data_IF_894070238712
#
_entry.id   IF_894070238712
#
_cell.length_a   1.000
_cell.length_b   1.000
_cell.length_c   1.000
_cell.angle_alpha   90.00
_cell.angle_beta   90.00
_cell.angle_gamma   90.00
#
_symmetry.space_group_name_H-M   'P 1'
#
loop_
_entity.id
_entity.type
_entity.pdbx_description
1 polymer ?
#
# COMPACT_ATOMS: atom_id res chain seq x y z
N UNK A 1 38.75 8.39 -18.38
CA UNK A 1 37.63 9.53 -17.29
C UNK A 1 36.52 9.02 -17.13
N UNK A 2 35.81 8.28 -16.68
CA UNK A 2 34.70 7.50 -17.13
C UNK A 2 33.91 8.12 -16.16
N UNK A 3 33.02 9.08 -16.39
CA UNK A 3 32.26 9.50 -15.41
C UNK A 3 31.14 8.84 -15.16
N UNK A 4 30.64 8.24 -13.85
CA UNK A 4 29.58 7.53 -13.44
C UNK A 4 28.21 8.28 -13.90
N UNK A 5 27.65 7.08 -15.16
CA UNK A 5 26.73 7.57 -15.55
C UNK A 5 25.33 8.11 -14.43
N UNK A 6 24.78 9.15 -13.95
CA UNK A 6 24.14 9.51 -12.87
C UNK A 6 22.82 9.26 -13.05
N UNK A 7 22.66 8.01 -11.78
CA UNK A 7 22.06 7.06 -11.65
C UNK A 7 20.32 7.98 -11.36
N UNK A 8 20.27 9.06 -12.03
CA UNK A 8 19.00 9.88 -12.00
C UNK A 8 18.19 9.44 -13.18
N UNK A 9 18.64 8.26 -13.97
CA UNK A 9 17.14 7.58 -14.67
C UNK A 9 16.32 6.18 -13.90
N UNK A 10 16.66 6.52 -12.37
CA UNK A 10 16.43 5.01 -11.42
C UNK A 10 14.91 5.94 -10.61
N UNK A 11 14.23 7.19 -10.81
CA UNK A 11 13.19 7.35 -9.86
C UNK A 11 12.12 7.44 -10.45
N UNK A 12 11.30 6.58 -9.66
CA UNK A 12 9.52 6.49 -10.20
C UNK A 12 8.62 7.66 -9.92
N UNK A 13 8.70 8.29 -10.92
CA UNK A 13 7.78 9.96 -10.70
C UNK A 13 5.97 8.87 -10.89
N UNK A 14 5.46 9.04 -9.41
CA UNK A 14 4.07 8.69 -9.32
C UNK A 14 3.44 9.96 -10.01
N UNK A 15 1.99 9.72 -10.39
CA UNK A 15 1.45 10.18 -11.03
C UNK A 15 -0.04 10.16 -10.51
N UNK A 16 -0.05 8.63 -10.28
CA UNK A 16 -1.40 8.11 -9.30
C UNK A 16 -1.44 7.58 -8.68
N UNK A 17 -2.08 7.93 -7.07
CA UNK A 17 -2.27 7.29 -6.19
C UNK A 17 -3.60 6.93 -5.79
N UNK A 18 -3.88 5.30 -6.26
CA UNK A 18 -5.44 4.99 -5.68
C UNK A 18 -5.72 4.04 -4.98
N UNK A 19 -6.51 4.11 -3.63
CA UNK A 19 -7.20 2.97 -2.51
C UNK A 19 -8.35 2.83 -2.61
N UNK A 20 -8.70 1.46 -2.86
CA UNK A 20 -9.88 1.05 -2.88
C UNK A 20 -9.78 0.47 -1.39
N UNK A 21 -11.25 0.94 -0.61
CA UNK A 21 -11.31 0.44 0.66
C UNK A 21 -12.80 -0.25 0.77
N UNK A 22 -13.17 -1.73 1.09
CA UNK A 22 -13.91 -2.25 1.31
C UNK A 22 -14.13 -2.17 3.23
N UNK A 23 -15.54 -2.00 3.59
CA UNK A 23 -15.57 -1.41 5.16
C UNK A 23 -15.60 -2.91 5.81
N UNK A 24 -15.57 -3.32 7.22
CA UNK A 24 -15.80 -4.65 7.80
C UNK A 24 -17.52 -4.72 8.25
N UNK A 25 -18.41 -4.00 8.09
CA UNK A 25 -19.46 -2.85 8.77
C UNK A 25 -20.32 -2.85 7.77
N UNK A 26 -21.27 -3.40 7.14
CA UNK A 26 -22.59 -2.87 5.86
C UNK A 26 -22.82 -1.97 6.97
N UNK A 27 -22.87 -0.61 6.04
CA UNK A 27 -23.35 1.04 7.15
C UNK A 27 -22.48 1.77 7.62
N UNK A 28 -21.64 1.34 7.63
CA UNK A 28 -19.94 2.03 8.45
C UNK A 28 -19.71 3.21 7.30
N UNK A 29 -19.79 4.24 7.41
CA UNK A 29 -19.82 5.73 6.70
C UNK A 29 -18.49 5.50 6.19
N UNK A 30 -18.03 5.56 4.67
CA UNK A 30 -16.70 5.92 4.64
C UNK A 30 -15.99 7.17 5.14
N UNK A 31 -14.11 7.20 5.38
CA UNK A 31 -14.11 8.63 5.94
C UNK A 31 -14.07 9.56 4.61
N UNK A 32 -13.98 10.71 4.81
CA UNK A 32 -14.61 11.65 3.58
C UNK A 32 -13.11 12.20 3.10
N UNK A 33 -11.84 11.54 3.45
CA UNK A 33 -10.69 11.95 2.90
C UNK A 33 -9.74 11.03 3.40
N UNK A 34 -8.60 10.24 2.95
CA UNK A 34 -7.26 9.87 3.33
C UNK A 34 -6.26 10.77 3.41
N UNK A 35 -5.56 10.79 3.82
CA UNK A 35 -3.54 10.81 3.78
C UNK A 35 -2.89 9.96 3.37
N UNK A 36 -2.15 10.33 2.46
CA UNK A 36 -0.92 10.01 2.72
C UNK A 36 0.39 10.11 2.59
N UNK A 37 1.14 9.33 3.05
CA UNK A 37 2.59 9.91 3.74
C UNK A 37 3.41 9.38 2.89
N UNK A 38 4.26 10.12 2.41
CA UNK A 38 5.42 9.37 1.45
C UNK A 38 6.69 9.77 2.36
N UNK A 39 7.97 8.64 2.29
CA UNK A 39 8.81 8.49 3.43
C UNK A 39 9.94 8.54 2.83
N UNK A 40 11.17 8.96 2.38
CA UNK A 40 12.17 8.31 1.19
C UNK A 40 13.41 8.24 2.35
N UNK A 41 13.75 6.92 1.51
CA UNK A 41 14.78 6.07 2.76
C UNK A 41 16.20 7.17 3.12
N UNK A 42 16.80 6.99 3.79
CA UNK A 42 17.96 7.84 4.35
C UNK A 42 17.60 9.49 4.13
N UNK A 43 16.47 9.93 4.13
CA UNK A 43 16.27 11.31 4.54
C UNK A 43 15.46 11.16 5.83
N UNK A 44 15.96 12.50 6.45
CA UNK A 44 15.32 12.90 8.07
C UNK A 44 14.78 14.02 7.69
N UNK A 45 14.17 14.52 6.64
CA UNK A 45 13.70 15.29 5.68
C UNK A 45 11.74 14.93 6.16
N UNK A 46 11.14 15.67 6.82
CA UNK A 46 9.42 15.37 7.17
C UNK A 46 8.83 14.83 5.59
N UNK A 47 7.89 13.78 5.85
CA UNK A 47 7.49 13.32 5.24
C UNK A 47 6.20 13.89 3.88
N UNK A 48 6.61 13.60 2.62
CA UNK A 48 5.67 14.03 1.97
C UNK A 48 4.44 13.83 2.10
N UNK A 49 3.39 14.94 2.19
CA UNK A 49 2.02 14.96 2.70
C UNK A 49 0.99 15.00 1.70
N UNK A 50 0.19 13.60 0.91
CA UNK A 50 -0.96 14.13 -0.17
C UNK A 50 -1.97 13.95 0.26
N UNK A 51 -3.06 14.73 -0.43
CA UNK A 51 -4.42 14.04 -0.04
C UNK A 51 -4.56 12.87 -1.14
N UNK A 52 -5.46 11.89 0.17
CA UNK A 52 -6.07 11.46 -0.99
C UNK A 52 -7.66 11.58 -0.87
N UNK A 53 -8.63 11.85 -2.05
CA UNK A 53 -9.75 12.37 -2.07
C UNK A 53 -10.51 11.14 -2.09
N UNK A 54 -11.74 11.23 -1.53
CA UNK A 54 -12.80 10.25 -2.02
C UNK A 54 -13.53 10.50 -3.15
N UNK A 55 -13.57 9.67 -4.11
CA UNK A 55 -13.59 9.62 -5.49
C UNK A 55 -14.80 8.90 -5.86
N UNK A 56 -15.16 8.24 -5.15
CA UNK A 56 -16.64 6.92 -5.58
C UNK A 56 -16.91 6.32 -3.79
N UNK A 57 -17.95 6.57 -3.63
CA UNK A 57 -18.60 5.56 -2.35
C UNK A 57 -20.07 4.82 -3.07
N UNK A 58 -20.02 3.18 -3.16
CA UNK A 58 -20.84 2.69 -3.18
C UNK A 58 -22.13 2.74 -2.21
N UNK A 59 -23.25 3.20 -2.54
CA UNK A 59 -23.95 3.31 -1.59
C UNK A 59 -24.45 1.91 -0.81
N UNK A 60 -24.74 0.97 -1.41
CA UNK A 60 -24.83 -0.85 -1.10
C UNK A 60 -23.79 -1.21 -0.27
N UNK A 61 -22.40 -1.14 -0.87
CA UNK A 61 -22.04 -2.05 -0.09
C UNK A 61 -21.07 -1.13 0.96
N UNK A 62 -20.90 0.31 0.91
CA UNK A 62 -19.99 1.36 1.10
C UNK A 62 -18.43 0.90 0.77
N UNK A 63 -17.92 0.07 -0.06
CA UNK A 63 -17.06 0.24 -0.66
C UNK A 63 -16.46 1.70 -1.02
N UNK A 64 -15.42 2.13 -0.70
CA UNK A 64 -14.83 3.95 -0.69
C UNK A 64 -13.51 3.43 -2.03
N UNK A 65 -13.57 4.34 -2.52
CA UNK A 65 -12.51 4.64 -3.46
C UNK A 65 -11.70 6.28 -3.11
N UNK A 66 -10.65 6.14 -2.81
CA UNK A 66 -9.67 7.55 -3.05
C UNK A 66 -8.75 7.50 -3.94
N UNK A 67 -8.20 9.13 -4.25
CA UNK A 67 -7.23 9.19 -5.40
C UNK A 67 -6.66 10.51 -5.34
N UNK A 68 -5.44 9.93 -5.38
CA UNK A 68 -4.57 11.76 -5.38
C UNK A 68 -3.96 11.67 -6.75
N UNK A 69 -4.14 12.60 -7.66
CA UNK A 69 -3.26 12.69 -8.97
C UNK A 69 -1.43 13.53 -8.84
N UNK A 70 -1.67 14.04 -7.26
CA UNK A 70 -0.30 14.91 -6.95
C UNK A 70 0.93 14.05 -7.39
N UNK A 71 2.04 14.80 -8.64
CA UNK A 71 3.05 14.37 -8.57
C UNK A 71 4.39 14.11 -7.39
N UNK A 72 4.36 12.94 -7.31
CA UNK A 72 5.53 12.91 -6.37
C UNK A 72 6.32 11.91 -6.91
N UNK A 73 7.83 12.55 -6.57
CA UNK A 73 9.86 11.61 -7.46
C UNK A 73 9.91 10.92 -6.31
N UNK A 74 9.88 9.39 -6.25
CA UNK A 74 10.63 8.49 -5.33
C UNK A 74 11.63 7.82 -5.81
N UNK A 75 13.17 8.21 -5.18
CA UNK A 75 14.41 8.36 -5.37
C UNK A 75 14.69 6.78 -4.80
N UNK A 76 15.65 5.79 -5.70
CA UNK A 76 15.79 4.61 -5.57
C UNK A 76 16.35 4.29 -4.25
N UNK A 77 16.82 3.52 -3.66
CA UNK A 77 16.53 2.03 -3.89
C UNK A 77 14.49 2.13 -3.21
N UNK A 78 14.04 2.52 -2.72
CA UNK A 78 12.74 2.26 -2.09
C UNK A 78 12.45 3.98 -1.30
N UNK A 79 11.18 3.41 -1.20
CA UNK A 79 9.86 4.48 -0.17
C UNK A 79 9.22 3.85 0.43
N UNK A 80 9.19 3.82 1.62
CA UNK A 80 7.90 3.32 2.13
C UNK A 80 6.49 4.55 2.38
N UNK A 81 5.51 4.33 2.43
CA UNK A 81 4.45 5.09 2.43
C UNK A 81 3.13 4.48 3.91
N UNK A 82 2.15 5.52 4.03
CA UNK A 82 1.51 5.22 5.41
C UNK A 82 0.34 5.97 4.39
N UNK A 83 -0.94 5.47 4.56
CA UNK A 83 -2.39 5.64 4.33
C UNK A 83 -3.01 6.07 5.63
N UNK A 84 -3.44 6.88 6.08
CA UNK A 84 -4.65 6.99 7.61
C UNK A 84 -5.83 7.56 6.91
N UNK A 85 -6.18 7.50 7.99
CA UNK A 85 -7.82 8.46 7.58
C UNK A 85 -7.76 9.85 8.30
N UNK A 86 -9.19 10.46 8.08
CA UNK A 86 -9.00 11.91 8.68
C UNK A 86 -8.76 12.21 10.10
N UNK A 87 -8.80 10.88 10.77
CA UNK A 87 -8.43 11.07 12.46
C UNK A 87 -6.96 11.03 12.41
N UNK A 88 -6.24 10.91 11.60
CA UNK A 88 -4.59 10.58 11.67
C UNK A 88 -4.97 8.37 11.97
N UNK A 89 -5.75 7.97 12.23
CA UNK A 89 -5.47 6.80 12.24
C UNK A 89 -5.12 5.81 11.18
N UNK A 90 -3.90 5.13 11.15
CA UNK A 90 -3.51 4.52 10.25
C UNK A 90 -3.64 3.37 9.73
N UNK A 91 -3.90 3.40 8.74
CA UNK A 91 -4.87 2.45 7.57
C UNK A 91 -3.86 1.37 6.81
N UNK A 92 -3.15 2.00 6.19
CA UNK A 92 -2.44 0.80 5.41
C UNK A 92 -1.03 1.65 6.02
N UNK A 93 0.26 0.32 5.69
CA UNK A 93 1.66 0.89 5.62
C UNK A 93 1.93 0.09 4.07
N UNK A 94 2.72 0.54 3.50
CA UNK A 94 3.27 -0.10 2.31
C UNK A 94 5.16 0.53 1.77
N UNK A 95 5.39 -0.39 0.95
CA UNK A 95 6.80 0.19 0.21
C UNK A 95 6.81 -0.01 -1.03
N UNK A 96 7.19 0.55 -1.77
CA UNK A 96 7.75 0.44 -2.99
C UNK A 96 9.33 0.85 -3.20
N UNK A 97 9.62 -0.27 -3.94
CA UNK A 97 11.01 -0.87 -4.08
C UNK A 97 11.48 -0.83 -5.66
N UNK A 98 12.73 -0.32 -5.87
CA UNK A 98 13.43 -0.85 -7.10
C UNK A 98 13.87 -2.07 -7.33
N UNK A 99 13.25 -2.74 -8.44
CA UNK A 99 14.09 -4.46 -8.53
C UNK A 99 15.23 -4.37 -9.58
N UNK A 100 16.30 -3.97 -9.19
CA UNK A 100 17.66 -3.93 -10.05
C UNK A 100 17.74 -5.06 -11.12
N UNK A 101 17.48 -6.66 -10.14
CA UNK A 101 17.76 -7.55 -11.43
C UNK A 101 16.21 -8.29 -11.94
N UNK A 102 15.51 -7.19 -12.24
CA UNK A 102 14.05 -7.69 -12.94
C UNK A 102 15.16 -7.96 -14.06
N UNK A 103 14.20 -9.36 -14.83
CA UNK A 103 14.23 -9.33 -16.38
C UNK A 103 13.88 -8.47 -17.34
N UNK A 104 13.92 -8.26 -18.41
CA UNK A 104 13.37 -7.78 -19.84
C UNK A 104 11.92 -7.26 -19.53
N UNK A 105 11.34 -8.43 -18.76
CA UNK A 105 9.80 -8.66 -19.12
C UNK A 105 9.09 -8.51 -17.54
N UNK A 106 9.86 -8.16 -16.80
CA UNK A 106 9.61 -8.26 -15.36
C UNK A 106 9.61 -6.48 -14.84
N UNK A 107 8.47 -6.36 -14.11
CA UNK A 107 8.20 -4.87 -13.45
C UNK A 107 9.34 -4.38 -12.78
N UNK A 108 9.99 -3.10 -13.03
CA UNK A 108 11.17 -2.85 -12.36
C UNK A 108 11.09 -2.09 -10.98
N UNK A 109 9.49 -1.93 -10.58
CA UNK A 109 9.16 -1.35 -9.17
C UNK A 109 8.71 -3.11 -8.84
N UNK A 110 8.34 -2.85 -7.29
CA UNK A 110 7.07 -3.55 -6.80
C UNK A 110 6.53 -3.16 -5.62
N UNK A 111 5.32 -3.11 -5.33
CA UNK A 111 5.16 -2.45 -4.44
C UNK A 111 4.76 -3.83 -3.51
N UNK A 112 4.59 -3.61 -2.01
CA UNK A 112 4.42 -4.54 -0.84
C UNK A 112 3.77 -3.70 -0.35
N UNK A 113 2.50 -3.92 0.57
CA UNK A 113 1.63 -3.41 2.22
C UNK A 113 1.18 -4.42 2.60
N UNK A 114 0.74 -3.68 3.93
CA UNK A 114 0.47 -4.76 5.61
C UNK A 114 -0.82 -3.79 5.78
N UNK A 115 -1.38 -4.24 6.64
CA UNK A 115 -2.47 -3.47 7.02
C UNK A 115 -1.96 -3.01 8.53
N UNK A 116 -2.33 -1.48 8.74
CA UNK A 116 -2.04 -1.07 9.68
C UNK A 116 -3.19 -1.21 11.04
N UNK A 117 -2.66 -1.39 12.52
CA UNK A 117 -3.92 -1.77 13.39
C UNK A 117 -5.05 -1.23 13.55
N UNK A 118 -5.63 -0.23 13.36
CA UNK A 118 -6.55 0.66 13.05
C UNK A 118 -7.69 0.02 11.73
N UNK A 119 -6.61 -0.42 10.76
CA UNK A 119 -6.94 -0.85 9.51
C UNK A 119 -8.37 -2.21 9.73
N UNK A 120 -7.74 -3.09 11.08
CA UNK A 120 -8.87 -4.11 11.08
C UNK A 120 -10.01 -3.23 12.10
N UNK A 121 -10.21 -2.22 12.60
CA UNK A 121 -11.46 -2.05 13.20
C UNK A 121 -12.36 -1.24 11.80
N UNK A 122 -11.91 -1.17 10.86
CA UNK A 122 -12.66 -0.23 9.87
C UNK A 122 -12.81 -1.33 8.27
N UNK A 123 -12.21 -1.99 7.88
CA UNK A 123 -11.70 -2.61 6.56
C UNK A 123 -11.55 -3.84 6.61
N UNK A 124 -12.27 -4.62 5.49
CA UNK A 124 -12.35 -5.78 5.65
C UNK A 124 -11.07 -6.38 4.02
N UNK A 125 -10.89 -5.40 3.60
CA UNK A 125 -10.05 -5.15 2.15
C UNK A 125 -9.48 -4.32 2.06
N UNK A 126 -8.35 -4.03 1.42
CA UNK A 126 -7.72 -3.09 0.85
C UNK A 126 -7.10 -3.02 -0.99
N UNK A 127 -7.33 -2.47 -1.47
CA UNK A 127 -6.46 -2.41 -2.88
C UNK A 127 -5.65 -1.01 -3.47
N UNK A 128 -4.46 -1.41 -3.99
CA UNK A 128 -3.62 0.21 -4.05
C UNK A 128 -3.26 -0.23 -5.74
N UNK A 129 -3.46 0.91 -6.19
CA UNK A 129 -2.67 1.19 -7.62
C UNK A 129 -2.12 2.10 -7.61
N UNK A 130 -0.88 1.92 -8.23
CA UNK A 130 0.37 3.32 -7.97
C UNK A 130 0.52 3.09 -9.89
N UNK A 131 0.70 4.53 -10.06
CA UNK A 131 0.86 4.61 -11.58
C UNK A 131 1.97 5.76 -11.88
N UNK A 132 3.01 5.35 -12.85
CA UNK A 132 3.84 6.59 -13.10
C UNK A 132 4.59 6.38 -13.60
N UNK A 133 5.93 6.77 -13.66
CA UNK A 133 6.65 6.93 -14.90
C UNK A 133 8.42 6.44 -14.27
N UNK A 134 9.09 5.54 -14.79
CA UNK A 134 10.46 5.64 -14.60
C UNK A 134 11.57 5.12 -15.81
N UNK A 135 12.39 6.17 -15.84
CA UNK A 135 13.19 6.24 -16.84
C UNK A 135 12.16 6.42 -17.83
N UNK A 136 11.20 6.85 -18.37
CA UNK A 136 10.28 6.95 -19.76
C UNK A 136 9.52 5.89 -19.83
N UNK A 137 9.53 4.90 -19.36
CA UNK A 137 8.73 3.76 -19.48
C UNK A 137 7.70 3.88 -18.44
N UNK A 138 5.96 3.52 -18.54
CA UNK A 138 5.24 3.33 -17.81
C UNK A 138 5.48 2.21 -16.43
N UNK A 139 4.94 2.94 -15.19
CA UNK A 139 4.98 1.66 -14.31
C UNK A 139 3.95 1.89 -13.73
N UNK A 140 3.00 0.32 -13.39
CA UNK A 140 1.83 0.61 -13.07
C UNK A 140 2.35 -0.97 -11.67
N UNK A 141 1.95 -0.41 -11.03
CA UNK A 141 1.99 -1.31 -9.43
C UNK A 141 0.90 -1.74 -8.79
N UNK A 142 0.35 -3.04 -8.56
CA UNK A 142 -0.93 -3.04 -7.58
C UNK A 142 -1.06 -3.88 -6.12
N UNK A 143 -1.59 -3.71 -5.61
CA UNK A 143 -1.91 -4.61 -4.43
C UNK A 143 -3.04 -4.28 -4.02
N UNK A 144 -3.38 -6.25 -3.75
CA UNK A 144 -4.21 -6.48 -2.82
C UNK A 144 -4.44 -6.80 -2.03
N UNK A 145 -5.67 -6.72 -0.51
CA UNK A 145 -5.08 -7.44 0.93
C UNK A 145 -6.46 -7.61 1.50
N UNK A 146 -6.80 -8.67 1.51
CA UNK A 146 -7.76 -9.32 2.79
C UNK A 146 -7.51 -9.37 4.09
N UNK A 147 -8.55 -8.90 4.92
CA UNK A 147 -7.87 -8.71 6.61
C UNK A 147 -8.55 -9.78 6.85
N UNK A 148 -7.85 -11.16 7.62
CA UNK A 148 -8.71 -11.71 8.20
C UNK A 148 -9.78 -11.17 9.65
N UNK A 149 -11.13 -11.57 9.44
CA UNK A 149 -11.64 -11.79 10.24
C UNK A 149 -11.53 -11.95 11.72
N UNK A 150 -11.75 -11.16 12.93
CA UNK A 150 -11.32 -11.51 14.03
C UNK A 150 -11.77 -13.29 14.77
N UNK A 151 -12.31 -13.36 14.07
CA UNK A 151 -13.22 -14.81 14.57
C UNK A 151 -12.22 -16.01 13.44
N UNK A 152 -11.57 -15.73 12.44
CA UNK A 152 -10.73 -16.62 11.35
C UNK A 152 -9.33 -16.54 12.49
N UNK A 153 -8.69 -15.23 12.82
CA UNK A 153 -7.68 -15.45 13.55
C UNK A 153 -7.55 -15.98 14.92
N UNK A 154 -8.85 -16.14 15.74
CA UNK A 154 -9.01 -16.70 16.94
C UNK A 154 -9.09 -18.64 16.56
N UNK A 155 -9.48 -18.96 15.21
CA UNK A 155 -9.42 -19.89 14.76
C UNK A 155 -8.23 -20.90 14.55
N UNK A 156 -7.48 -20.07 14.34
CA UNK A 156 -5.79 -20.57 13.67
C UNK A 156 -4.90 -21.07 14.87
N UNK A 157 -5.56 -20.29 16.35
CA UNK A 157 -4.90 -21.07 17.41
C UNK A 157 -5.81 -22.15 18.20
N UNK A 158 -6.71 -22.46 17.31
CA UNK A 158 -7.32 -23.82 18.00
C UNK A 158 -7.09 -25.21 17.72
N UNK A 159 -6.45 -24.98 16.04
CA UNK A 159 -6.10 -26.28 15.36
C UNK A 159 -4.84 -26.77 15.79
N UNK A 160 -3.52 -26.75 16.81
CA UNK A 160 -2.56 -27.31 16.93
C UNK A 160 -3.04 -28.53 18.42
N UNK A 161 -4.29 -29.23 18.08
CA UNK A 161 -4.67 -30.51 18.52
C UNK A 161 -3.38 -32.01 18.18
N UNK A 162 -2.51 -32.01 19.10
CA UNK A 162 -1.59 -33.15 19.47
C UNK A 162 -1.53 -34.77 18.71
N UNK A 163 -0.69 -35.04 17.82
CA UNK A 163 -0.54 -36.52 17.17
C UNK A 163 -0.30 -37.22 18.56
N UNK A 164 -1.11 -38.19 19.36
CA UNK A 164 0.05 -39.14 20.35
C UNK A 164 1.16 -39.85 19.70
N UNK A 165 1.71 -39.91 20.31
CA UNK A 165 3.38 -40.62 20.24
C UNK A 165 3.09 -42.13 20.77
N UNK A 166 2.60 -43.01 19.07
CA UNK A 166 2.31 -44.18 19.71
C UNK A 166 3.78 -44.90 20.05
N UNK A 167 4.35 -45.25 20.90
CA UNK A 167 5.25 -46.30 21.24
C UNK A 167 4.96 -47.39 20.54
N UNK A 168 5.57 -48.65 20.11
CA UNK A 168 5.82 -49.79 19.65
C UNK A 168 7.14 -50.22 19.96
#
# INVERSE_FOLDING_TARGET
MDQPASDAGACLEVRLFYVRLSPRSSGAAAPPRLSLAIHHAGTEASPSSLPLRLDRCDPVSGEATYVSTAAARLPPPDASFEVADHRDAALLRGTLRRCPDAKADSPVWAIDCVPADAAAASASAFEVYVAGYCAGEPAVLTRALRLATPEEAAGGLVRRRSAPLAVS
#
